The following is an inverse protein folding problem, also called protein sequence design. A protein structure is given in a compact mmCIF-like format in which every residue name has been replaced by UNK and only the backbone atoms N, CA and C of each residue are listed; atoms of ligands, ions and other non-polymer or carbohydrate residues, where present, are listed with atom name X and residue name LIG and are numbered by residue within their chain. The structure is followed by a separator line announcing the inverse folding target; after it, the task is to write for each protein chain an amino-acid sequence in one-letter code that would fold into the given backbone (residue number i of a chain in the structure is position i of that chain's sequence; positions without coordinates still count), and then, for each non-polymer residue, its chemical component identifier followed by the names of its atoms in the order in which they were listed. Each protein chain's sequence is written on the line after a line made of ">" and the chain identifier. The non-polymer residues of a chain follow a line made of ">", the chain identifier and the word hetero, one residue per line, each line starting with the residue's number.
data_IF_322772924828
#
_entry.id   IF_322772924828
#
_cell.length_a   1.000
_cell.length_b   1.000
_cell.length_c   1.000
_cell.angle_alpha   90.00
_cell.angle_beta   90.00
_cell.angle_gamma   90.00
#
_symmetry.space_group_name_H-M   'P 1'
#
loop_
_entity.id
_entity.type
_entity.pdbx_description
1 polymer ?
#
# COMPACT_ATOMS: atom_id res chain seq x y z
N UNK A 1 -26.68 1.53 -16.90
CA UNK A 1 -25.76 0.46 -16.57
C UNK A 1 -26.50 -0.57 -15.45
N UNK A 2 -26.69 -1.66 -15.43
CA UNK A 2 -27.42 -2.39 -14.62
C UNK A 2 -26.46 -2.87 -13.54
N UNK A 3 -27.05 -3.23 -12.09
CA UNK A 3 -26.03 -3.11 -10.98
C UNK A 3 -25.34 -4.56 -11.43
N UNK A 4 -25.57 -5.64 -11.98
CA UNK A 4 -25.28 -6.81 -12.64
C UNK A 4 -24.05 -6.24 -13.65
N UNK A 5 -24.02 -5.09 -14.35
CA UNK A 5 -23.00 -5.47 -15.33
C UNK A 5 -22.06 -4.61 -14.72
N UNK A 6 -21.76 -3.57 -13.95
CA UNK A 6 -20.91 -3.03 -12.75
C UNK A 6 -20.05 -3.90 -12.17
N UNK A 7 -21.02 -4.85 -11.34
CA UNK A 7 -20.23 -5.78 -10.61
C UNK A 7 -19.42 -6.99 -11.47
N UNK A 8 -20.17 -7.17 -12.68
CA UNK A 8 -19.45 -7.99 -13.84
C UNK A 8 -17.88 -7.22 -14.26
N UNK A 9 -18.17 -6.25 -14.38
CA UNK A 9 -17.23 -5.33 -15.07
C UNK A 9 -15.97 -4.81 -14.22
N UNK A 10 -16.26 -4.59 -12.82
CA UNK A 10 -15.25 -5.00 -11.59
C UNK A 10 -14.81 -5.99 -11.28
N UNK A 11 -15.44 -7.11 -11.10
CA UNK A 11 -15.12 -8.48 -11.16
C UNK A 11 -13.95 -8.86 -12.04
N UNK A 12 -14.20 -8.33 -13.51
CA UNK A 12 -13.36 -8.43 -14.67
C UNK A 12 -12.11 -7.43 -14.10
N UNK A 13 -11.91 -5.78 -13.66
CA UNK A 13 -11.24 -5.60 -13.56
C UNK A 13 -10.19 -5.72 -12.44
N UNK A 14 -11.03 -6.87 -11.82
CA UNK A 14 -10.03 -7.17 -10.33
C UNK A 14 -9.16 -7.92 -10.49
N UNK A 15 -9.72 -9.45 -11.13
CA UNK A 15 -8.93 -10.30 -11.91
C UNK A 15 -7.59 -9.91 -13.03
N UNK A 16 -8.00 -9.09 -14.06
CA UNK A 16 -6.69 -8.09 -14.93
C UNK A 16 -5.79 -7.60 -13.87
N UNK A 17 -6.12 -7.22 -12.91
CA UNK A 17 -5.35 -6.06 -11.74
C UNK A 17 -4.05 -7.26 -11.17
N UNK A 18 -5.08 -8.15 -11.00
CA UNK A 18 -4.40 -9.17 -9.74
C UNK A 18 -4.47 -10.69 -10.37
N UNK A 19 -4.03 -11.28 -11.59
CA UNK A 19 -3.89 -12.21 -12.05
C UNK A 19 -2.58 -12.85 -12.16
N UNK A 20 -2.58 -14.04 -12.52
CA UNK A 20 -1.68 -14.44 -12.10
C UNK A 20 0.06 -13.67 -12.98
N UNK A 21 -0.47 -13.18 -13.73
CA UNK A 21 0.73 -12.82 -15.00
C UNK A 21 1.15 -11.31 -14.32
N UNK A 22 0.25 -10.61 -13.38
CA UNK A 22 0.96 -9.45 -12.49
C UNK A 22 1.00 -9.69 -11.51
N UNK A 23 1.59 -11.20 -10.56
CA UNK A 23 1.48 -11.33 -9.25
C UNK A 23 3.15 -10.62 -9.16
N UNK A 24 3.99 -11.57 -9.72
CA UNK A 24 5.31 -10.73 -9.96
C UNK A 24 6.00 -9.44 -9.94
N UNK A 25 4.65 -8.71 -11.07
CA UNK A 25 5.33 -7.44 -10.59
C UNK A 25 5.04 -6.78 -9.32
N UNK A 26 3.29 -6.58 -8.79
CA UNK A 26 3.16 -6.57 -7.81
C UNK A 26 3.70 -7.53 -6.44
N UNK A 27 4.21 -8.38 -6.41
CA UNK A 27 5.02 -9.02 -5.52
C UNK A 27 6.42 -8.12 -5.55
N UNK A 28 7.07 -7.63 -6.57
CA UNK A 28 8.33 -6.97 -6.57
C UNK A 28 7.80 -5.13 -5.91
N UNK A 29 6.67 -4.26 -6.44
CA UNK A 29 6.06 -3.27 -5.80
C UNK A 29 5.23 -3.51 -4.51
N UNK A 30 5.18 -4.58 -3.91
CA UNK A 30 5.20 -4.77 -2.12
C UNK A 30 6.77 -4.67 -1.56
N UNK A 31 7.23 -5.72 -2.23
CA UNK A 31 8.97 -5.82 -1.40
C UNK A 31 9.57 -4.40 -1.45
N UNK A 32 9.30 -3.69 -2.51
CA UNK A 32 9.99 -2.33 -2.69
C UNK A 32 9.51 -0.96 -1.32
N UNK A 33 8.10 -1.67 -1.30
CA UNK A 33 7.48 -0.82 0.11
C UNK A 33 7.75 -1.06 1.03
N UNK A 34 7.97 -2.53 1.16
CA UNK A 34 8.07 -2.93 2.57
C UNK A 34 9.55 -2.75 3.01
N UNK A 35 10.37 -2.39 2.35
CA UNK A 35 12.06 -1.97 1.97
C UNK A 35 11.78 -0.69 2.59
N UNK A 36 11.43 0.16 1.76
CA UNK A 36 11.02 1.65 2.12
C UNK A 36 10.54 2.03 3.60
N UNK A 37 9.34 0.93 3.88
CA UNK A 37 9.08 1.09 5.21
C UNK A 37 9.77 1.13 5.99
N UNK A 38 10.83 -0.27 6.13
CA UNK A 38 11.54 -0.94 6.84
C UNK A 38 12.97 0.58 6.97
N UNK A 39 13.54 1.15 6.02
CA UNK A 39 14.31 1.63 5.91
C UNK A 39 14.12 3.31 7.04
N UNK A 40 12.80 3.91 6.39
CA UNK A 40 12.06 4.99 7.15
C UNK A 40 12.19 4.36 8.81
N UNK A 41 11.94 3.34 9.24
CA UNK A 41 11.77 2.52 10.53
C UNK A 41 13.48 3.09 11.10
N UNK A 42 13.86 2.14 10.71
CA UNK A 42 15.79 2.31 10.67
C UNK A 42 16.15 3.50 10.83
N UNK A 43 16.24 4.35 10.18
CA UNK A 43 16.05 5.86 9.94
C UNK A 43 15.94 6.90 11.33
N UNK A 44 13.88 6.52 11.79
CA UNK A 44 13.67 7.19 12.22
C UNK A 44 14.36 6.67 14.04
N UNK A 45 14.46 5.24 14.32
CA UNK A 45 14.91 4.41 15.43
C UNK A 45 16.49 5.08 16.09
N UNK A 46 17.22 4.85 14.53
CA UNK A 46 18.57 5.49 14.83
C UNK A 46 19.31 6.66 14.66
N UNK A 47 18.26 7.58 13.79
CA UNK A 47 18.65 9.38 14.23
C UNK A 47 17.28 9.88 14.69
N UNK A 48 16.11 10.07 14.91
CA UNK A 48 15.00 10.86 15.10
C UNK A 48 15.07 10.72 16.52
N UNK A 49 14.78 9.53 16.82
CA UNK A 49 14.39 9.28 18.59
C UNK A 49 15.91 9.59 18.91
N UNK A 50 17.01 9.70 18.74
CA UNK A 50 17.62 9.87 19.47
C UNK A 50 18.22 11.55 19.77
N UNK A 51 17.93 12.56 18.51
CA UNK A 51 18.04 13.51 18.30
C UNK A 51 17.11 14.17 18.76
N UNK A 52 15.75 13.81 19.45
CA UNK A 52 14.51 13.96 19.73
C UNK A 52 14.96 13.76 21.33
N UNK A 53 15.67 12.83 22.36
CA UNK A 53 15.41 12.46 23.02
C UNK A 53 14.74 10.69 23.93
N UNK A 54 14.19 10.95 22.49
CA UNK A 54 13.18 10.19 23.22
C UNK A 54 13.05 8.45 23.52
N UNK A 55 12.17 8.46 24.74
CA UNK A 55 12.21 6.74 25.46
C UNK A 55 11.47 6.11 24.28
N UNK A 56 12.02 4.87 24.52
CA UNK A 56 11.91 3.41 23.63
C UNK A 56 10.58 3.22 23.73
N UNK A 57 9.68 3.44 24.42
CA UNK A 57 7.87 3.70 24.48
C UNK A 57 7.75 4.38 24.00
N UNK A 58 8.05 5.68 23.87
CA UNK A 58 7.38 6.98 23.33
C UNK A 58 7.18 6.77 21.80
N UNK A 59 9.11 6.56 21.47
CA UNK A 59 8.94 5.89 20.10
C UNK A 59 8.41 4.70 19.04
N UNK A 60 8.03 4.08 19.99
CA UNK A 60 7.26 2.90 19.81
C UNK A 60 5.65 3.04 19.29
N UNK A 61 5.21 3.98 20.45
CA UNK A 61 3.68 4.49 20.18
C UNK A 61 3.81 5.01 19.11
N UNK A 62 4.44 6.28 18.76
CA UNK A 62 4.52 6.91 17.51
C UNK A 62 4.69 6.10 16.41
N UNK A 63 5.45 5.01 16.03
CA UNK A 63 5.59 4.29 15.53
C UNK A 63 4.49 3.12 14.81
N UNK A 64 3.79 3.01 16.30
CA UNK A 64 2.34 2.36 15.80
C UNK A 64 1.36 3.04 15.17
N UNK A 65 1.48 4.41 16.12
CA UNK A 65 0.56 5.64 15.37
C UNK A 65 0.52 6.22 13.99
N UNK A 66 1.62 6.11 13.94
CA UNK A 66 2.03 6.96 12.27
C UNK A 66 2.49 5.92 11.25
N UNK A 67 3.34 4.43 11.74
CA UNK A 67 3.95 4.09 10.48
C UNK A 67 2.85 2.99 9.88
N UNK A 68 2.04 2.26 11.18
CA UNK A 68 1.09 1.38 10.85
C UNK A 68 -0.08 1.97 9.83
N UNK A 69 -0.89 3.67 10.23
CA UNK A 69 -1.99 4.04 9.24
C UNK A 69 -1.32 4.55 8.06
N UNK A 70 0.13 4.86 7.99
CA UNK A 70 0.67 5.54 7.07
C UNK A 70 0.50 4.50 6.12
N UNK A 71 1.18 3.31 6.28
CA UNK A 71 1.30 2.05 5.70
C UNK A 71 0.08 1.71 4.93
N UNK A 72 -0.88 1.50 5.73
CA UNK A 72 -2.25 1.12 5.37
C UNK A 72 -2.57 1.64 4.00
N UNK A 73 -2.90 2.98 4.29
CA UNK A 73 -3.23 4.54 3.33
C UNK A 73 -2.48 4.13 2.36
N UNK A 74 -1.06 4.15 1.84
CA UNK A 74 -0.42 4.02 1.25
C UNK A 74 -0.90 2.86 0.47
N UNK A 75 -0.75 1.89 0.88
CA UNK A 75 -1.23 0.39 0.40
C UNK A 75 -2.39 0.35 -0.14
N UNK A 76 -3.43 1.04 0.51
CA UNK A 76 -5.12 1.23 -0.17
C UNK A 76 -5.29 2.38 -1.25
N UNK A 77 -4.14 3.04 -1.26
CA UNK A 77 -4.27 4.14 -2.16
C UNK A 77 -3.94 3.65 -3.55
N UNK A 78 -2.70 2.27 -3.46
CA UNK A 78 -2.23 1.67 -4.31
C UNK A 78 -2.91 0.32 -4.91
N UNK A 79 -3.73 0.14 -4.09
CA UNK A 79 -4.80 -0.56 -4.53
C UNK A 79 -5.93 -0.19 -5.22
N UNK A 80 -6.08 0.85 -4.63
CA UNK A 80 -7.29 1.78 -5.36
C UNK A 80 -6.98 2.17 -6.95
N UNK A 81 -5.62 2.50 -6.98
CA UNK A 81 -5.09 3.37 -8.10
C UNK A 81 -4.66 2.08 -9.67
N UNK A 82 -4.35 0.96 -8.69
CA UNK A 82 -4.41 -0.40 -9.89
C UNK A 82 -5.81 -0.99 -9.96
N UNK A 83 -6.67 -0.99 -9.12
CA UNK A 83 -8.18 -0.88 -9.55
C UNK A 83 -8.54 -0.50 -10.83
N UNK A 84 -8.02 0.84 -10.62
CA UNK A 84 -8.64 2.26 -11.36
C UNK A 84 -8.29 1.92 -13.07
N UNK A 85 -6.66 1.95 -12.89
CA UNK A 85 -6.38 2.00 -13.95
C UNK A 85 -6.90 0.64 -14.95
N UNK A 86 -7.05 -0.24 -14.14
CA UNK A 86 -7.73 -1.76 -14.83
C UNK A 86 -8.97 -1.36 -15.27
N UNK A 87 -9.93 -0.94 -14.59
CA UNK A 87 -11.55 -0.50 -14.81
C UNK A 87 -11.16 0.73 -16.30
N UNK A 88 -10.66 1.40 -16.47
CA UNK A 88 -10.41 2.52 -17.08
C UNK A 88 -9.83 2.01 -18.78
N UNK A 89 -9.18 0.45 -18.65
CA UNK A 89 -8.60 -0.13 -19.77
C UNK A 89 -10.10 -1.22 -20.08
N UNK A 90 -11.24 -1.45 -19.29
CA UNK A 90 -12.56 -1.95 -19.79
C UNK A 90 -13.64 -1.04 -19.93
N UNK A 91 -13.50 0.12 -19.74
CA UNK A 91 -14.80 1.06 -19.87
C UNK A 91 -14.47 1.95 -21.29
N UNK A 92 -15.40 2.10 -22.49
CA UNK A 92 -15.46 2.44 -23.64
C UNK A 92 -14.52 4.19 -23.48
#
# INVERSE_FOLDING_TARGET
>A
MEPAEQQALLTRAYQNAFSAEHKMKNWRNNLISAVIMASLCVLFVLVLRPALGMSQQASAIVLMLVALPAYFFIQHHRFINQMRGSLQKLLP
#
